data_IF_314835911071
#
_entry.id   IF_314835911071
#
_cell.length_a   1.000
_cell.length_b   1.000
_cell.length_c   1.000
_cell.angle_alpha   90.00
_cell.angle_beta   90.00
_cell.angle_gamma   90.00
#
_symmetry.space_group_name_H-M   'P 1'
#
loop_
_entity.id
_entity.type
_entity.pdbx_description
1 polymer ?
#
# COMPACT_ATOMS: atom_id res chain seq x y z
N UNK A 1 -9.77 -14.41 -2.46
CA UNK A 1 -10.86 -15.15 -3.07
C UNK A 1 -10.28 -16.63 -2.43
N UNK A 2 -11.32 -17.62 -2.11
CA UNK A 2 -10.90 -18.87 -1.83
C UNK A 2 -9.70 -19.29 -2.78
N UNK A 3 -8.48 -19.94 -1.40
CA UNK A 3 -7.72 -21.06 -1.80
C UNK A 3 -8.17 -22.09 -3.21
N UNK A 4 -9.31 -22.48 -2.99
CA UNK A 4 -9.75 -23.58 -3.43
C UNK A 4 -9.71 -23.63 -5.02
N UNK A 5 -10.23 -22.81 -5.46
CA UNK A 5 -10.05 -22.62 -7.15
C UNK A 5 -8.26 -22.22 -8.11
N UNK A 6 -7.36 -22.37 -6.90
CA UNK A 6 -6.26 -22.49 -7.64
C UNK A 6 -5.16 -23.64 -7.34
N UNK A 7 -5.22 -25.40 -7.16
CA UNK A 7 -4.67 -25.92 -7.60
C UNK A 7 -3.31 -26.10 -7.98
N UNK A 8 -3.42 -25.51 -9.42
CA UNK A 8 -2.29 -25.04 -10.48
C UNK A 8 -1.12 -24.40 -10.39
N UNK A 9 -1.20 -23.99 -9.76
CA UNK A 9 0.10 -23.07 -9.02
C UNK A 9 0.98 -23.37 -8.12
N UNK A 10 0.50 -24.16 -7.52
CA UNK A 10 1.32 -25.23 -6.23
C UNK A 10 1.13 -26.62 -6.70
N UNK A 11 2.93 -27.36 -6.34
CA UNK A 11 3.04 -28.64 -6.28
C UNK A 11 2.72 -29.25 -4.80
N UNK A 12 1.57 -29.17 -4.87
CA UNK A 12 0.61 -29.99 -3.86
C UNK A 12 0.48 -31.34 -3.87
N UNK A 13 1.24 -32.35 -4.62
CA UNK A 13 0.83 -33.72 -4.58
C UNK A 13 1.61 -34.43 -3.88
N UNK A 14 2.85 -33.96 -3.10
CA UNK A 14 3.71 -33.73 -1.94
C UNK A 14 2.37 -33.90 -0.61
N UNK A 15 1.77 -32.97 -0.34
CA UNK A 15 1.30 -32.09 0.42
C UNK A 15 -0.56 -32.21 0.61
N UNK A 16 -0.69 -33.10 -0.45
CA UNK A 16 -2.43 -32.70 -0.71
C UNK A 16 -3.11 -32.47 0.39
N UNK A 17 -3.02 -33.71 1.95
CA UNK A 17 -3.58 -33.80 2.79
C UNK A 17 -3.38 -32.61 3.31
N UNK A 18 -2.47 -32.26 3.46
CA UNK A 18 -2.59 -30.51 4.72
C UNK A 18 -3.08 -29.47 4.03
N UNK A 19 -3.24 -29.59 2.59
CA UNK A 19 -3.74 -28.79 1.61
C UNK A 19 -5.55 -28.90 2.05
N UNK A 20 -5.75 -29.61 1.72
CA UNK A 20 -7.35 -30.41 2.10
C UNK A 20 -7.77 -29.70 3.49
N UNK A 21 -6.34 -29.86 4.13
CA UNK A 21 -6.91 -29.90 6.37
C UNK A 21 -6.99 -28.43 6.37
N UNK A 22 -7.47 -27.60 5.87
CA UNK A 22 -7.54 -25.83 6.21
C UNK A 22 -8.79 -25.80 7.08
N UNK A 23 -8.23 -25.29 8.55
CA UNK A 23 -9.71 -24.32 9.05
C UNK A 23 -10.01 -23.21 8.68
N UNK A 24 -11.13 -23.09 7.77
CA UNK A 24 -11.59 -22.16 7.12
C UNK A 24 -12.13 -20.87 7.89
N UNK A 25 -12.60 -21.29 9.36
CA UNK A 25 -13.28 -20.27 10.19
C UNK A 25 -12.49 -20.20 11.24
N UNK A 26 -13.06 -19.24 11.82
CA UNK A 26 -12.87 -18.83 13.00
C UNK A 26 -12.89 -19.81 14.80
N UNK A 27 -14.20 -20.40 14.46
CA UNK A 27 -15.18 -21.38 15.14
C UNK A 27 -13.74 -22.43 15.15
N UNK A 28 -13.74 -23.21 13.91
CA UNK A 28 -12.92 -24.49 13.52
C UNK A 28 -11.25 -23.96 14.14
N UNK A 29 -11.12 -23.40 13.74
CA UNK A 29 -9.68 -22.71 14.73
C UNK A 29 -9.46 -23.09 16.20
N UNK A 30 -10.80 -22.24 17.05
CA UNK A 30 -10.59 -22.46 18.22
C UNK A 30 -11.01 -24.07 18.56
N UNK A 31 -11.81 -24.69 17.85
CA UNK A 31 -11.73 -25.88 18.17
C UNK A 31 -10.48 -26.90 18.07
N UNK A 32 -9.30 -26.00 17.76
CA UNK A 32 -8.27 -26.96 17.90
C UNK A 32 -7.12 -26.25 18.92
N UNK A 33 -7.35 -25.16 19.17
CA UNK A 33 -6.17 -24.63 20.58
C UNK A 33 -5.87 -25.36 21.99
N UNK A 34 -6.46 -26.50 22.18
CA UNK A 34 -6.21 -26.89 23.93
C UNK A 34 -5.17 -27.85 23.22
N UNK A 35 -4.97 -28.06 21.84
CA UNK A 35 -3.71 -29.49 21.66
C UNK A 35 -2.81 -29.55 20.52
N UNK A 36 -2.92 -28.21 19.51
CA UNK A 36 -2.21 -27.75 18.78
C UNK A 36 -1.05 -26.22 19.10
N UNK A 37 0.20 -26.79 18.36
CA UNK A 37 0.79 -25.74 18.47
C UNK A 37 0.44 -24.78 17.04
N UNK A 38 0.13 -23.58 17.39
CA UNK A 38 0.21 -22.91 15.82
C UNK A 38 1.66 -21.91 15.75
N UNK A 39 1.73 -22.45 14.21
CA UNK A 39 3.17 -22.04 13.74
C UNK A 39 3.25 -21.22 12.71
N UNK A 40 2.74 -19.80 12.99
CA UNK A 40 3.24 -18.60 11.95
C UNK A 40 4.33 -18.62 11.10
N UNK A 41 4.21 -18.82 10.02
CA UNK A 41 5.28 -18.25 9.11
C UNK A 41 5.44 -16.75 7.98
N UNK A 42 6.22 -16.40 7.48
CA UNK A 42 6.49 -15.28 6.68
C UNK A 42 8.00 -15.87 5.92
N UNK A 43 7.46 -15.18 4.56
CA UNK A 43 9.23 -14.77 4.40
C UNK A 43 9.14 -13.79 3.64
N UNK A 44 10.38 -13.39 3.36
CA UNK A 44 11.17 -12.19 2.60
C UNK A 44 11.59 -13.09 1.80
N UNK A 45 11.45 -12.15 0.33
CA UNK A 45 11.61 -12.95 -1.38
C UNK A 45 13.46 -12.48 -1.27
N UNK A 46 13.77 -12.97 -2.04
CA UNK A 46 15.03 -12.75 -2.60
C UNK A 46 14.87 -12.13 -3.75
N UNK A 47 15.93 -10.75 -3.63
CA UNK A 47 15.97 -9.73 -4.43
C UNK A 47 17.12 -9.69 -4.60
N UNK A 48 16.99 -9.05 -6.22
CA UNK A 48 18.55 -8.79 -7.12
C UNK A 48 19.27 -7.59 -6.63
N UNK A 49 19.78 -7.39 -7.20
CA UNK A 49 20.56 -5.72 -7.22
C UNK A 49 20.41 -4.41 -7.04
N UNK A 50 18.50 -4.42 -7.80
CA UNK A 50 17.69 -3.49 -8.52
C UNK A 50 16.91 -3.62 -7.31
N UNK A 51 16.76 -4.41 -6.56
CA UNK A 51 15.71 -4.54 -5.66
C UNK A 51 14.31 -5.51 -5.93
N UNK A 52 14.34 -6.22 -7.16
CA UNK A 52 13.48 -6.76 -7.69
C UNK A 52 13.57 -8.43 -7.72
N UNK A 53 12.46 -8.90 -7.39
CA UNK A 53 12.86 -10.64 -6.84
C UNK A 53 13.36 -11.54 -8.07
N UNK A 54 13.92 -11.98 -8.03
CA UNK A 54 15.30 -12.78 -8.46
C UNK A 54 14.22 -14.12 -8.87
N UNK A 55 13.95 -14.65 -7.70
CA UNK A 55 13.17 -16.07 -8.11
C UNK A 55 11.76 -15.40 -7.02
N UNK A 56 10.27 -15.84 -7.71
CA UNK A 56 9.10 -15.92 -6.77
C UNK A 56 9.12 -17.04 -5.49
N UNK A 57 9.64 -17.86 -6.31
CA UNK A 57 9.95 -19.34 -5.41
C UNK A 57 11.06 -19.55 -4.37
N UNK A 58 11.66 -18.25 -4.12
CA UNK A 58 13.11 -17.98 -3.13
C UNK A 58 12.75 -17.72 -2.40
N UNK A 59 13.16 -17.80 -1.40
CA UNK A 59 13.59 -16.35 0.01
C UNK A 59 14.71 -16.45 0.33
N UNK A 60 15.02 -14.89 1.12
CA UNK A 60 15.98 -14.69 1.71
C UNK A 60 15.86 -14.75 3.34
N UNK A 61 14.99 -15.05 3.60
CA UNK A 61 14.36 -14.88 5.34
C UNK A 61 13.47 -15.74 5.44
N UNK A 62 13.29 -16.47 6.54
CA UNK A 62 12.46 -17.20 7.16
C UNK A 62 12.24 -16.98 8.03
N UNK A 63 10.74 -16.66 8.68
CA UNK A 63 10.27 -16.48 10.33
C UNK A 63 9.61 -17.26 10.40
N UNK A 64 9.69 -17.52 11.82
CA UNK A 64 8.33 -18.36 12.56
C UNK A 64 7.94 -18.02 13.88
N UNK A 65 7.09 -18.24 14.55
CA UNK A 65 6.57 -17.89 15.70
C UNK A 65 5.47 -19.00 16.26
N UNK A 66 5.81 -19.77 17.11
CA UNK A 66 4.85 -20.79 17.92
C UNK A 66 4.41 -19.88 18.75
N UNK A 67 3.17 -20.34 18.87
CA UNK A 67 1.84 -20.10 19.65
C UNK A 67 1.61 -21.39 20.66
N UNK A 68 2.01 -21.74 21.87
CA UNK A 68 1.47 -23.31 22.10
C UNK A 68 0.56 -23.21 23.39
N UNK A 69 -0.19 -24.37 22.78
CA UNK A 69 -1.38 -24.62 23.79
C UNK A 69 -1.25 -24.60 25.18
N UNK A 70 -2.06 -23.27 25.91
CA UNK A 70 -2.02 -23.38 26.91
C UNK A 70 -3.25 -23.71 27.75
N UNK A 71 -3.55 -24.08 28.72
CA UNK A 71 -4.71 -24.25 29.77
C UNK A 71 -5.36 -22.99 30.51
N UNK A 72 -4.59 -22.02 30.51
CA UNK A 72 -4.99 -20.93 31.22
C UNK A 72 -4.68 -19.85 30.40
N UNK A 73 -4.67 -19.89 28.80
CA UNK A 73 -4.54 -18.50 28.11
C UNK A 73 -5.69 -17.69 28.14
N UNK A 74 -5.62 -16.52 27.86
CA UNK A 74 -6.60 -15.62 28.51
C UNK A 74 -8.01 -15.35 28.95
N UNK A 75 -7.08 -15.55 30.65
CA UNK A 75 -7.34 -15.34 31.60
C UNK A 75 -7.62 -13.69 32.50
N UNK A 76 -6.76 -12.96 31.39
CA UNK A 76 -6.71 -11.14 31.68
C UNK A 76 -8.22 -10.93 30.77
N UNK A 77 -8.90 -10.11 31.19
CA UNK A 77 -9.94 -9.41 30.30
C UNK A 77 -9.13 -8.08 29.34
N UNK A 78 -8.51 -7.97 29.31
CA UNK A 78 -7.72 -7.18 28.57
C UNK A 78 -6.61 -7.88 27.67
N UNK A 79 -7.13 -7.47 26.49
CA UNK A 79 -5.93 -7.67 25.06
C UNK A 79 -4.29 -7.31 25.49
N UNK A 80 -3.47 -8.28 24.99
CA UNK A 80 -2.03 -8.10 24.58
C UNK A 80 -2.20 -6.66 23.70
N UNK A 81 -1.29 -5.94 23.63
CA UNK A 81 -0.80 -4.84 23.04
C UNK A 81 0.22 -4.38 22.49
N UNK A 82 1.13 -5.45 23.01
CA UNK A 82 2.46 -5.21 22.28
C UNK A 82 3.32 -6.53 22.66
N UNK A 83 4.28 -7.25 21.31
CA UNK A 83 5.02 -8.04 21.42
C UNK A 83 5.55 -8.99 22.98
N UNK A 84 6.25 -8.05 24.02
CA UNK A 84 6.29 -8.23 24.67
C UNK A 84 4.87 -8.85 26.16
N UNK A 85 4.33 -7.97 25.82
CA UNK A 85 2.88 -8.44 26.54
C UNK A 85 2.00 -9.63 25.98
N UNK A 86 2.02 -10.12 24.67
CA UNK A 86 2.04 -11.16 24.01
C UNK A 86 2.93 -12.33 24.83
N UNK A 87 4.04 -12.55 24.61
CA UNK A 87 4.99 -13.16 25.37
C UNK A 87 5.53 -13.26 26.60
N UNK A 88 4.31 -12.52 27.77
CA UNK A 88 4.23 -12.92 28.90
C UNK A 88 3.03 -13.25 29.29
N UNK A 89 1.97 -12.86 28.64
CA UNK A 89 0.26 -13.31 28.63
C UNK A 89 -0.17 -14.92 27.62
N UNK A 90 0.83 -15.12 26.73
CA UNK A 90 0.99 -16.82 26.37
C UNK A 90 1.95 -17.30 25.88
N UNK A 91 2.37 -18.26 26.35
CA UNK A 91 3.41 -19.28 26.08
C UNK A 91 4.46 -18.76 24.01
N UNK A 92 4.44 -18.18 23.86
CA UNK A 92 5.20 -17.56 22.21
C UNK A 92 6.58 -17.29 22.32
N UNK A 93 7.02 -18.49 21.38
CA UNK A 93 8.34 -18.05 20.60
C UNK A 93 8.65 -17.62 19.26
N UNK A 94 9.51 -16.80 18.87
CA UNK A 94 9.79 -16.32 17.63
C UNK A 94 10.87 -16.51 17.66
N UNK A 95 11.53 -16.84 15.92
CA UNK A 95 12.67 -17.23 15.44
C UNK A 95 12.77 -16.90 13.71
N UNK A 96 13.77 -16.27 13.35
CA UNK A 96 13.90 -15.66 12.27
C UNK A 96 15.49 -16.57 11.62
N UNK A 97 15.45 -17.28 10.18
CA UNK A 97 16.62 -17.60 9.98
C UNK A 97 17.01 -17.41 8.21
N UNK A 98 18.15 -16.83 8.04
CA UNK A 98 18.55 -16.55 7.31
C UNK A 98 18.90 -17.14 6.20
N UNK A 99 18.80 -17.10 4.68
CA UNK A 99 19.46 -17.52 3.82
C UNK A 99 20.75 -17.73 3.19
N UNK A 100 21.82 -18.72 3.11
CA UNK A 100 23.19 -18.02 3.08
C UNK A 100 23.17 -17.53 1.54
N UNK A 101 23.72 -16.48 1.68
CA UNK A 101 24.45 -15.87 0.05
C UNK A 101 23.13 -15.23 -0.82
N UNK A 102 21.84 -15.10 0.34
CA UNK A 102 20.75 -14.17 -0.57
C UNK A 102 20.95 -12.95 0.37
N UNK A 103 20.91 -11.84 -0.56
CA UNK A 103 21.19 -10.38 0.24
C UNK A 103 19.62 -10.11 0.11
N UNK A 104 19.65 -9.08 1.60
CA UNK A 104 18.09 -8.55 1.58
C UNK A 104 18.54 -6.80 1.53
N UNK A 105 17.35 -6.08 1.82
CA UNK A 105 17.51 -4.87 1.84
C UNK A 105 17.59 -4.32 3.60
N UNK A 106 18.28 -3.53 3.41
CA UNK A 106 19.01 -2.94 5.30
C UNK A 106 16.90 -2.36 5.64
N UNK A 107 17.14 -3.35 6.29
CA UNK A 107 15.40 -2.98 6.87
C UNK A 107 14.69 -3.17 8.17
N UNK A 108 13.90 -3.35 8.73
CA UNK A 108 13.59 -3.86 10.39
C UNK A 108 14.30 -4.47 10.96
N UNK A 109 14.57 -4.56 12.37
CA UNK A 109 15.56 -4.97 12.69
C UNK A 109 14.79 -6.18 13.92
N UNK A 110 15.35 -7.76 13.76
CA UNK A 110 14.66 -8.66 14.84
C UNK A 110 14.41 -8.28 16.30
N UNK A 111 12.66 -8.10 16.34
CA UNK A 111 12.92 -7.73 17.90
C UNK A 111 13.86 -8.82 18.92
N UNK A 112 13.79 -9.53 19.03
CA UNK A 112 14.48 -10.73 20.43
C UNK A 112 15.67 -10.34 20.01
N UNK A 113 16.65 -9.50 19.48
CA UNK A 113 17.74 -9.23 19.93
C UNK A 113 18.68 -8.09 18.39
N UNK A 114 17.87 -7.97 17.52
CA UNK A 114 18.44 -7.60 16.47
C UNK A 114 19.11 -8.57 15.40
N UNK A 115 19.84 -8.50 14.57
CA UNK A 115 20.67 -8.74 13.33
C UNK A 115 21.52 -9.77 13.73
N UNK A 116 22.42 -9.63 15.04
CA UNK A 116 23.24 -10.45 15.87
C UNK A 116 22.89 -12.04 16.31
N UNK A 117 21.28 -11.86 16.05
CA UNK A 117 20.71 -13.55 16.45
C UNK A 117 20.27 -13.98 15.74
N UNK A 118 20.38 -13.77 14.38
CA UNK A 118 19.78 -14.42 13.44
C UNK A 118 20.63 -15.50 12.87
N UNK A 119 20.36 -16.78 12.83
CA UNK A 119 21.70 -18.09 12.46
C UNK A 119 21.41 -17.24 10.68
N UNK A 120 21.99 -18.14 10.10
CA UNK A 120 22.55 -18.05 8.53
C UNK A 120 22.91 -19.70 8.13
N UNK A 121 21.88 -19.69 7.18
CA UNK A 121 22.47 -21.25 6.81
C UNK A 121 22.46 -21.64 5.38
N UNK A 122 23.26 -22.16 4.77
CA UNK A 122 23.55 -22.53 3.15
C UNK A 122 21.98 -22.77 2.94
N UNK A 123 21.67 -22.60 1.83
CA UNK A 123 20.76 -22.78 0.91
C UNK A 123 19.90 -24.04 0.93
N UNK A 124 20.82 -24.96 0.92
CA UNK A 124 20.51 -26.93 1.25
C UNK A 124 20.58 -27.33 2.52
N UNK A 125 20.69 -26.34 3.47
CA UNK A 125 20.65 -26.52 4.97
C UNK A 125 19.53 -26.06 5.71
N UNK A 126 18.71 -25.36 4.58
CA UNK A 126 17.43 -24.29 5.50
C UNK A 126 16.50 -24.95 6.38
N UNK A 127 16.12 -26.08 4.67
CA UNK A 127 14.89 -27.17 5.18
C UNK A 127 15.62 -28.13 6.60
N UNK A 128 16.42 -28.68 7.15
CA UNK A 128 17.24 -29.40 7.77
C UNK A 128 16.78 -28.31 9.02
N UNK A 129 17.42 -27.40 9.12
CA UNK A 129 17.47 -26.26 9.99
C UNK A 129 15.33 -26.20 10.34
N UNK A 130 14.75 -25.77 9.44
CA UNK A 130 13.32 -25.54 9.66
C UNK A 130 12.45 -27.28 10.22
N UNK A 131 12.79 -28.04 9.80
CA UNK A 131 12.49 -29.25 10.22
C UNK A 131 12.93 -29.66 12.09
N UNK A 132 14.49 -29.67 12.34
CA UNK A 132 15.12 -29.53 13.74
C UNK A 132 14.41 -28.51 14.33
N UNK A 133 14.25 -27.37 14.59
CA UNK A 133 13.58 -26.26 14.90
C UNK A 133 12.19 -27.13 15.43
N UNK A 134 11.50 -27.47 14.31
CA UNK A 134 9.48 -27.51 14.56
C UNK A 134 9.85 -28.93 15.45
N UNK A 135 10.58 -29.52 15.27
CA UNK A 135 10.54 -30.85 16.02
C UNK A 135 10.71 -30.86 17.35
N UNK A 136 11.88 -30.41 17.71
CA UNK A 136 12.47 -29.96 18.69
C UNK A 136 11.57 -28.74 19.69
N UNK A 137 10.95 -28.19 19.29
CA UNK A 137 9.74 -27.20 19.80
C UNK A 137 8.79 -28.43 19.88
N UNK A 138 8.32 -28.84 18.76
CA UNK A 138 7.39 -29.78 19.76
C UNK A 138 7.25 -30.84 20.89
N UNK A 139 8.89 -31.16 20.60
CA UNK A 139 9.16 -32.70 21.89
C UNK A 139 9.32 -31.90 23.01
N UNK A 140 10.00 -30.55 23.17
CA UNK A 140 10.05 -29.55 24.42
C UNK A 140 8.72 -29.74 25.40
N UNK A 141 7.17 -29.65 24.16
CA UNK A 141 5.90 -29.89 24.86
C UNK A 141 6.14 -31.25 25.21
N UNK A 142 6.31 -32.20 24.09
CA UNK A 142 5.56 -33.59 24.77
C UNK A 142 6.18 -34.23 25.95
N UNK A 143 5.54 -33.18 27.38
CA UNK A 143 5.70 -33.72 28.43
C UNK A 143 5.27 -35.03 29.67
N UNK A 144 3.73 -35.20 28.88
CA UNK A 144 3.05 -36.46 29.35
C UNK A 144 1.89 -37.16 29.15
N UNK A 145 2.13 -36.76 27.67
CA UNK A 145 1.04 -36.37 26.77
C UNK A 145 0.95 -37.58 25.15
N UNK A 146 0.04 -37.57 24.19
CA UNK A 146 -0.01 -37.37 22.65
C UNK A 146 0.86 -36.09 22.66
N UNK A 147 1.60 -36.44 21.50
CA UNK A 147 2.50 -35.06 21.06
C UNK A 147 1.25 -34.26 20.02
N UNK A 148 1.47 -32.75 20.83
CA UNK A 148 0.84 -31.78 20.27
C UNK A 148 0.47 -32.02 18.38
N UNK A 149 -0.81 -31.45 18.02
CA UNK A 149 -0.72 -31.36 16.61
C UNK A 149 -0.18 -29.98 15.96
N UNK A 150 0.57 -29.32 15.09
CA UNK A 150 1.10 -28.48 13.99
C UNK A 150 0.32 -28.31 13.62
N UNK A 151 -0.14 -27.09 13.70
CA UNK A 151 -0.89 -25.96 12.76
C UNK A 151 0.16 -25.28 11.79
N UNK A 152 -0.02 -24.80 10.21
CA UNK A 152 0.76 -24.13 9.63
C UNK A 152 0.02 -22.38 10.06
N UNK A 153 -0.01 -21.56 10.29
CA UNK A 153 -0.14 -20.15 10.26
C UNK A 153 -0.25 -19.15 9.31
N UNK A 154 -0.86 -18.52 8.71
CA UNK A 154 0.03 -16.80 8.37
C UNK A 154 -0.79 -15.93 7.96
N UNK A 155 -0.35 -15.04 6.77
CA UNK A 155 -1.33 -13.79 6.59
C UNK A 155 -1.28 -13.84 5.52
N UNK A 156 -2.33 -14.19 4.15
CA UNK A 156 -2.06 -14.30 2.55
C UNK A 156 -0.87 -15.16 2.60
N UNK A 157 -1.12 -16.23 2.96
CA UNK A 157 -0.11 -17.46 2.86
C UNK A 157 0.47 -18.13 1.68
N UNK A 158 -0.36 -17.32 0.64
CA UNK A 158 -0.16 -17.76 -0.96
C UNK A 158 0.75 -17.63 -1.42
N UNK A 159 2.49 -16.72 -1.06
CA UNK A 159 3.61 -16.75 -1.44
C UNK A 159 4.23 -17.86 -0.81
N UNK A 160 4.18 -17.56 0.88
CA UNK A 160 5.05 -18.71 1.84
C UNK A 160 4.68 -20.07 0.88
N UNK A 161 3.11 -20.37 0.74
CA UNK A 161 3.10 -22.37 0.08
C UNK A 161 3.74 -22.24 -1.51
N UNK A 162 3.94 -20.95 -1.76
CA UNK A 162 4.58 -21.23 -3.33
C UNK A 162 6.07 -21.31 -2.51
N UNK A 163 6.97 -21.04 -1.92
CA UNK A 163 7.93 -21.20 -1.47
C UNK A 163 8.20 -22.22 -1.00
N UNK A 164 7.24 -22.92 0.52
CA UNK A 164 7.88 -23.77 1.05
C UNK A 164 7.07 -24.91 0.19
N UNK A 165 6.33 -25.12 -0.90
CA UNK A 165 6.15 -26.28 -1.47
C UNK A 165 7.22 -26.63 -2.97
N UNK A 166 7.76 -25.68 -2.95
CA UNK A 166 8.77 -25.63 -4.07
C UNK A 166 10.27 -26.06 -3.13
N UNK A 167 10.50 -25.37 -2.20
CA UNK A 167 11.84 -25.86 -1.50
C UNK A 167 11.81 -26.89 0.02
N UNK A 168 10.88 -26.44 1.06
CA UNK A 168 11.11 -27.28 1.85
C UNK A 168 9.69 -28.28 2.23
N UNK A 169 9.79 -29.28 1.46
CA UNK A 169 8.32 -30.06 1.45
C UNK A 169 8.59 -30.89 2.97
N UNK A 170 9.67 -31.15 3.47
CA UNK A 170 9.60 -32.01 4.38
C UNK A 170 9.00 -30.97 5.78
N UNK A 171 9.29 -29.90 5.40
CA UNK A 171 8.89 -28.65 6.38
C UNK A 171 7.72 -29.03 6.16
N UNK A 172 6.83 -28.82 4.91
CA UNK A 172 4.79 -29.11 5.15
C UNK A 172 4.64 -30.02 5.94
N UNK A 173 5.52 -31.35 5.59
CA UNK A 173 5.24 -32.66 6.25
C UNK A 173 4.99 -32.30 7.80
N UNK A 174 5.66 -31.52 8.34
CA UNK A 174 5.39 -31.78 9.99
C UNK A 174 4.11 -31.06 10.27
N UNK A 175 3.22 -30.27 9.51
CA UNK A 175 1.72 -30.21 10.04
C UNK A 175 0.49 -30.87 9.65
N UNK A 176 -0.71 -30.83 10.60
CA UNK A 176 -1.49 -31.63 10.21
C UNK A 176 -2.42 -30.94 9.10
N UNK A 177 -2.58 -29.41 9.60
CA UNK A 177 -3.82 -28.41 9.26
C UNK A 177 -2.75 -27.31 8.85
N UNK A 178 -3.52 -26.21 8.17
CA UNK A 178 -3.07 -24.77 8.31
C UNK A 178 -4.41 -23.69 8.22
N UNK A 179 -3.79 -22.48 8.37
CA UNK A 179 -5.12 -21.30 8.25
C UNK A 179 -4.15 -20.26 8.41
N UNK A 180 -5.42 -19.36 7.32
CA UNK A 180 -5.09 -18.01 7.05
C UNK A 180 -5.71 -16.65 8.07
N UNK A 181 -4.80 -16.37 8.75
CA UNK A 181 -5.37 -15.28 9.45
C UNK A 181 -5.76 -13.97 8.95
N UNK A 182 -5.81 -13.36 8.11
CA UNK A 182 -5.91 -12.87 6.74
C UNK A 182 -7.83 -13.55 6.96
N UNK A 183 -7.95 -14.62 6.15
CA UNK A 183 -9.26 -15.23 5.85
C UNK A 183 -10.20 -15.07 7.24
N UNK A 184 -9.65 -15.59 8.50
CA UNK A 184 -10.21 -15.36 10.09
C UNK A 184 -10.51 -14.24 9.65
N UNK A 185 -9.87 -12.20 9.37
CA UNK A 185 -10.29 -11.51 9.63
C UNK A 185 -11.38 -11.16 8.72
N UNK A 186 -11.40 -11.25 7.35
CA UNK A 186 -12.53 -11.16 6.78
C UNK A 186 -13.53 -11.97 7.31
N UNK A 187 -14.09 -13.18 7.74
CA UNK A 187 -14.64 -13.58 8.29
C UNK A 187 -15.52 -12.69 9.22
N UNK A 188 -14.14 -12.41 10.29
CA UNK A 188 -14.95 -11.47 11.65
C UNK A 188 -15.79 -10.36 11.00
N UNK A 189 -15.17 -9.44 10.30
CA UNK A 189 -15.47 -8.18 9.75
C UNK A 189 -16.54 -8.27 8.12
N UNK A 190 -16.69 -9.20 8.00
CA UNK A 190 -17.71 -9.97 6.59
C UNK A 190 -17.48 -8.63 5.52
N UNK A 191 -16.17 -8.22 5.37
CA UNK A 191 -15.56 -7.24 4.58
C UNK A 191 -15.11 -7.94 3.07
N UNK A 192 -15.62 -7.09 2.33
CA UNK A 192 -15.36 -7.07 0.47
C UNK A 192 -13.47 -7.03 0.36
N UNK A 193 -12.82 -6.24 0.99
CA UNK A 193 -11.51 -6.11 0.56
C UNK A 193 -10.90 -7.07 1.41
N UNK A 194 -10.04 -7.18 1.84
CA UNK A 194 -9.04 -8.04 2.28
C UNK A 194 -7.89 -6.91 3.38
N UNK A 195 -8.08 -7.26 4.48
CA UNK A 195 -7.23 -6.57 5.23
C UNK A 195 -5.40 -6.78 5.75
N UNK A 196 -4.73 -5.83 5.36
CA UNK A 196 -3.17 -5.78 5.48
C UNK A 196 -3.42 -5.90 6.98
N UNK A 197 -2.24 -6.70 7.57
CA UNK A 197 -1.21 -7.61 9.05
C UNK A 197 -1.52 -6.52 9.79
N UNK A 198 -0.91 -4.99 9.53
CA UNK A 198 -1.16 -3.38 10.20
C UNK A 198 -2.56 -3.39 10.31
N UNK A 199 -3.54 -3.00 9.38
CA UNK A 199 -4.99 -2.94 9.88
C UNK A 199 -5.63 -3.54 10.41
N UNK A 200 -5.14 -5.19 10.66
CA UNK A 200 -5.56 -6.26 11.25
C UNK A 200 -4.97 -5.62 12.97
N UNK A 201 -3.78 -5.80 13.20
CA UNK A 201 -3.65 -5.54 14.32
C UNK A 201 -3.63 -3.94 15.35
N UNK A 202 -3.66 -3.27 14.20
CA UNK A 202 -4.61 -1.93 14.88
C UNK A 202 -5.75 -1.84 15.21
N UNK A 203 -6.64 -2.43 14.24
CA UNK A 203 -8.43 -3.19 14.90
C UNK A 203 -8.06 -3.60 16.20
N UNK A 204 -7.14 -4.64 16.38
CA UNK A 204 -7.37 -4.97 17.77
C UNK A 204 -6.62 -5.04 19.11
N UNK A 205 -5.92 -3.24 18.74
CA UNK A 205 -6.01 -2.27 19.63
C UNK A 205 -4.10 -3.08 19.79
N UNK A 206 -3.50 -2.87 19.32
CA UNK A 206 -2.13 -2.98 19.50
C UNK A 206 -1.55 -1.83 19.16
N UNK A 207 -0.19 -1.05 19.69
CA UNK A 207 0.32 -0.06 19.80
C UNK A 207 0.87 0.19 18.44
N UNK A 208 0.54 1.36 17.56
CA UNK A 208 1.61 1.71 16.44
C UNK A 208 2.89 1.78 16.67
N UNK A 209 3.25 2.32 18.18
CA UNK A 209 5.04 2.12 18.54
C UNK A 209 5.05 1.23 18.87
N UNK A 210 4.69 0.07 19.02
CA UNK A 210 5.26 -1.68 19.39
C UNK A 210 6.19 -1.95 17.83
N UNK A 211 7.40 -2.34 18.14
CA UNK A 211 8.38 -2.37 17.45
C UNK A 211 7.96 -3.19 15.77
N UNK A 212 7.49 -2.53 15.36
CA UNK A 212 6.51 -3.46 14.46
C UNK A 212 6.22 -2.50 12.80
N UNK A 213 6.34 -1.43 12.85
CA UNK A 213 6.26 -0.82 11.64
C UNK A 213 7.69 0.38 11.27
N UNK A 214 7.92 -0.80 10.47
CA UNK A 214 9.17 -0.14 9.68
C UNK A 214 9.31 1.48 9.31
N UNK A 215 9.85 2.44 10.11
CA UNK A 215 9.47 3.70 9.60
C UNK A 215 9.02 4.03 7.73
N UNK A 216 8.62 4.91 8.32
CA UNK A 216 8.17 5.11 6.06
C UNK A 216 8.95 5.12 5.30
N UNK A 217 10.90 5.07 5.91
CA UNK A 217 11.97 4.80 4.70
C UNK A 217 12.54 3.41 5.08
N UNK A 218 11.95 2.53 5.44
CA UNK A 218 12.56 1.58 5.84
C UNK A 218 12.08 0.35 4.71
N UNK A 219 12.59 0.20 3.76
CA UNK A 219 12.84 -1.03 2.59
C UNK A 219 12.64 -2.19 3.23
N UNK A 220 12.59 -2.76 3.60
CA UNK A 220 12.25 -4.37 4.13
C UNK A 220 11.91 -4.50 5.62
N UNK A 221 11.03 -5.36 5.27
CA UNK A 221 10.30 -5.68 6.33
C UNK A 221 11.07 -6.90 6.93
N UNK A 222 10.84 -7.62 8.55
CA UNK A 222 11.80 -8.54 8.57
C UNK A 222 10.88 -9.89 9.10
N UNK A 223 10.52 -11.31 8.33
CA UNK A 223 9.59 -12.20 8.40
C UNK A 223 9.87 -12.70 9.78
N UNK A 224 10.89 -12.61 10.67
CA UNK A 224 10.75 -13.19 12.12
C UNK A 224 9.65 -12.11 13.03
N UNK A 225 9.70 -10.94 12.41
CA UNK A 225 8.43 -9.62 13.17
C UNK A 225 7.61 -10.26 12.87
N UNK A 226 7.14 -10.80 10.93
CA UNK A 226 5.61 -10.64 10.62
C UNK A 226 5.55 -11.99 10.99
N UNK A 227 5.90 -12.51 11.45
CA UNK A 227 5.49 -14.11 11.75
C UNK A 227 4.58 -13.91 13.08
N UNK A 228 5.87 -13.67 14.28
CA UNK A 228 5.03 -13.11 15.14
C UNK A 228 4.16 -12.10 15.27
N UNK A 229 4.05 -10.98 14.15
CA UNK A 229 3.21 -10.10 14.05
C UNK A 229 1.26 -10.79 14.02
N UNK A 230 1.67 -11.77 12.93
CA UNK A 230 0.60 -12.91 12.97
C UNK A 230 0.09 -13.77 13.95
N UNK A 231 1.18 -14.02 15.09
CA UNK A 231 0.67 -15.13 16.09
C UNK A 231 -0.16 -14.11 17.11
N UNK A 232 0.43 -12.76 17.41
CA UNK A 232 -0.32 -11.64 17.83
C UNK A 232 -1.77 -11.28 17.63
N UNK A 233 -2.02 -11.50 15.92
CA UNK A 233 -3.24 -11.44 15.39
C UNK A 233 -4.18 -12.40 15.99
N UNK A 234 -3.70 -13.22 15.55
CA UNK A 234 -4.44 -14.79 15.88
C UNK A 234 -4.59 -15.07 17.33
N UNK A 235 -4.10 -14.91 18.49
CA UNK A 235 -3.82 -14.98 19.67
C UNK A 235 -4.90 -13.79 19.90
N UNK A 236 -5.60 -12.72 19.31
CA UNK A 236 -6.48 -11.87 20.08
C UNK A 236 -7.96 -12.33 19.08
N UNK A 237 -7.89 -13.62 17.71
CA UNK A 237 -9.10 -14.00 17.60
C UNK A 237 -9.02 -15.30 18.32
N UNK A 238 -8.40 -16.10 18.85
CA UNK A 238 -8.61 -16.91 19.52
C UNK A 238 -9.35 -16.75 20.72
N UNK A 239 -8.57 -15.95 21.78
CA UNK A 239 -8.68 -15.97 23.32
C UNK A 239 -9.72 -14.84 23.60
N UNK A 240 -9.83 -13.86 22.68
CA UNK A 240 -10.31 -12.60 22.51
C UNK A 240 -11.59 -12.39 21.99
N UNK A 241 -12.63 -11.27 22.13
CA UNK A 241 -13.79 -11.05 21.47
C UNK A 241 -13.52 -9.82 20.07
N UNK A 242 -12.96 -9.65 19.15
CA UNK A 242 -12.69 -8.44 18.54
C UNK A 242 -13.55 -8.16 17.96
N UNK A 243 -13.94 -6.74 17.86
CA UNK A 243 -14.99 -6.45 16.85
C UNK A 243 -15.04 -6.09 15.41
N UNK A 244 -15.64 -6.86 14.31
CA UNK A 244 -15.55 -6.42 13.42
C UNK A 244 -15.44 -5.09 12.39
N UNK A 245 -16.17 -4.46 13.50
CA UNK A 245 -16.38 -3.11 12.99
C UNK A 245 -15.42 -2.00 12.82
N UNK A 246 -14.41 -2.51 14.47
CA UNK A 246 -12.85 -1.80 14.55
C UNK A 246 -12.34 -1.71 13.33
N UNK A 247 -12.07 -2.95 12.72
CA UNK A 247 -11.49 -3.81 11.88
C UNK A 247 -11.75 -2.97 10.29
N UNK A 248 -13.21 -2.34 10.08
CA UNK A 248 -13.55 -2.14 9.15
C UNK A 248 -13.14 -0.64 8.81
N UNK A 249 -12.91 -0.05 10.47
CA UNK A 249 -13.08 1.48 10.49
C UNK A 249 -11.31 1.77 10.43
N UNK A 250 -10.49 0.51 11.10
CA UNK A 250 -8.85 0.89 10.84
C UNK A 250 -8.53 0.67 9.29
N UNK A 251 -8.93 0.07 8.26
CA UNK A 251 -8.77 -0.24 6.71
C UNK A 251 -9.53 1.14 6.05
N UNK A 252 -10.53 1.53 6.98
CA UNK A 252 -11.29 2.99 6.37
C UNK A 252 -10.02 3.94 6.35
N UNK A 253 -9.88 4.19 7.73
CA UNK A 253 -8.32 5.14 8.41
C UNK A 253 -7.10 4.85 7.29
N UNK A 254 -6.69 4.06 7.32
CA UNK A 254 -5.51 4.01 6.73
C UNK A 254 -5.74 3.89 4.95
N UNK A 255 -6.77 3.88 3.97
CA UNK A 255 -6.93 4.22 2.85
C UNK A 255 -7.23 5.65 3.37
N UNK A 256 -8.00 6.55 3.70
CA UNK A 256 -8.32 7.86 3.73
C UNK A 256 -6.64 8.21 4.22
N UNK A 257 -6.15 8.03 4.74
CA UNK A 257 -4.45 8.92 5.25
C UNK A 257 -3.55 8.63 3.92
N UNK A 258 -3.81 7.22 3.34
CA UNK A 258 -2.83 7.25 2.79
C UNK A 258 -3.22 7.92 1.36
N UNK A 259 -4.42 8.50 0.68
CA UNK A 259 -4.86 9.00 -0.33
C UNK A 259 -4.34 10.68 0.57
N UNK A 260 -4.63 11.04 1.35
CA UNK A 260 -3.91 12.35 2.17
C UNK A 260 -2.13 12.51 2.23
N UNK A 261 -1.49 11.34 2.35
CA UNK A 261 -0.41 11.04 2.07
C UNK A 261 0.16 11.35 0.40
N UNK A 262 -0.60 10.86 -0.02
CA UNK A 262 -0.14 10.51 -1.82
C UNK A 262 -0.50 12.41 -1.95
N UNK A 263 -1.69 12.99 -1.62
CA UNK A 263 -1.84 14.48 -1.89
C UNK A 263 -0.75 15.17 -1.37
N UNK A 264 -0.37 15.26 -0.24
CA UNK A 264 0.57 15.84 0.50
C UNK A 264 2.08 15.58 -0.45
N UNK A 265 2.61 14.46 -0.48
CA UNK A 265 3.96 13.92 -1.93
C UNK A 265 3.71 14.43 -3.04
N UNK A 266 2.77 14.33 -3.56
CA UNK A 266 2.42 14.88 -4.90
C UNK A 266 1.90 16.22 -4.76
N UNK A 267 1.99 17.60 -3.53
CA UNK A 267 1.84 18.34 -3.54
C UNK A 267 3.42 19.16 -3.32
N UNK A 268 4.30 18.00 -2.83
CA UNK A 268 5.73 18.18 -2.72
C UNK A 268 6.57 17.70 -4.04
N UNK A 269 5.94 17.14 -4.93
CA UNK A 269 6.23 16.52 -5.98
C UNK A 269 5.75 17.73 -7.32
N UNK A 270 4.88 18.02 -7.23
CA UNK A 270 3.90 19.04 -7.81
C UNK A 270 4.29 20.21 -7.45
N UNK A 271 6.17 21.49 -7.91
CA UNK A 271 6.16 22.51 -7.74
C UNK A 271 5.42 23.13 -8.79
N UNK A 272 4.09 22.82 -8.84
CA UNK A 272 2.76 24.06 -9.16
C UNK A 272 3.19 25.20 -8.38
N UNK A 273 3.74 26.34 -8.82
CA UNK A 273 3.62 27.50 -8.08
C UNK A 273 2.25 27.82 -7.69
N UNK A 274 1.93 28.67 -6.72
CA UNK A 274 0.90 28.82 -6.27
C UNK A 274 -0.22 30.02 -7.40
N UNK A 275 0.95 30.42 -8.63
CA UNK A 275 0.80 30.60 -9.80
C UNK A 275 -0.55 30.41 -10.47
N UNK A 276 -0.45 29.11 -11.18
CA UNK A 276 -0.41 28.10 -11.68
C UNK A 276 -2.06 27.91 -11.36
N UNK A 277 -2.58 28.08 -10.25
CA UNK A 277 -4.22 27.42 -9.51
C UNK A 277 -4.98 28.85 -9.56
N UNK A 278 -5.52 29.31 -10.25
CA UNK A 278 -6.74 30.18 -10.67
C UNK A 278 -7.84 30.55 -9.81
N UNK A 279 -8.11 30.74 -9.06
CA UNK A 279 -9.05 31.12 -8.09
C UNK A 279 -10.02 31.60 -8.77
N UNK A 280 -11.56 31.28 -8.51
CA UNK A 280 -12.35 31.67 -9.20
C UNK A 280 -12.49 32.61 -10.34
N UNK A 281 -11.52 32.10 -11.42
CA UNK A 281 -11.04 32.69 -13.11
C UNK A 281 -10.71 31.70 -13.64
N UNK A 282 -10.46 31.51 -15.07
CA UNK A 282 -10.10 31.16 -15.96
C UNK A 282 -8.80 31.28 -15.71
N UNK A 283 -7.76 30.38 -16.25
CA UNK A 283 -6.18 30.72 -16.11
C UNK A 283 -5.88 31.31 -17.66
N UNK A 284 -4.95 32.39 -17.21
CA UNK A 284 -4.62 33.71 -17.64
C UNK A 284 -3.05 33.84 -17.66
N UNK A 285 -2.32 34.65 -18.12
CA UNK A 285 -2.51 34.38 -19.74
C UNK A 285 -3.04 33.95 -20.42
N UNK A 286 -3.70 34.01 -21.67
CA UNK A 286 -4.73 32.68 -22.38
C UNK A 286 -3.33 31.93 -23.41
N UNK A 287 -2.00 33.39 -23.68
CA UNK A 287 -0.68 32.43 -24.46
C UNK A 287 -0.38 31.54 -24.07
N UNK A 288 -0.25 31.92 -22.86
CA UNK A 288 0.63 30.80 -21.36
C UNK A 288 -0.25 29.51 -21.63
N UNK A 289 -1.57 29.67 -21.67
CA UNK A 289 -1.96 28.57 -21.23
C UNK A 289 -3.43 28.27 -22.05
N UNK A 290 -2.90 27.59 -23.39
CA UNK A 290 -3.40 27.72 -24.61
C UNK A 290 -5.13 26.64 -25.11
N UNK A 291 -3.99 25.47 -24.30
CA UNK A 291 -4.91 24.46 -24.46
C UNK A 291 -5.68 24.57 -22.79
N UNK A 292 -6.79 24.95 -23.17
CA UNK A 292 -7.78 24.76 -21.72
C UNK A 292 -9.08 23.79 -22.12
N UNK A 293 -9.73 23.24 -21.51
CA UNK A 293 -10.92 22.41 -21.15
C UNK A 293 -11.49 23.06 -20.37
N UNK A 294 -13.02 23.55 -20.82
CA UNK A 294 -13.96 24.02 -19.68
C UNK A 294 -14.89 22.63 -19.26
N UNK A 295 -14.47 22.72 -17.74
CA UNK A 295 -15.40 21.47 -17.17
C UNK A 295 -16.72 21.28 -16.15
N UNK A 296 -17.80 21.08 -16.36
CA UNK A 296 -18.93 21.49 -15.55
C UNK A 296 -19.68 20.25 -15.02
N UNK A 297 -20.10 19.52 -13.68
CA UNK A 297 -20.84 18.73 -13.44
C UNK A 297 -22.05 19.64 -12.74
N UNK A 298 -22.96 19.32 -13.79
CA UNK A 298 -24.35 20.24 -13.71
C UNK A 298 -25.13 19.69 -12.12
N UNK A 299 -24.97 18.09 -11.97
CA UNK A 299 -25.98 18.03 -11.19
C UNK A 299 -25.19 17.99 -9.39
N UNK A 300 -23.27 18.24 -9.26
CA UNK A 300 -23.22 19.16 -8.26
C UNK A 300 -22.90 20.27 -7.81
N UNK A 301 -24.23 20.98 -6.92
CA UNK A 301 -23.85 21.73 -6.35
C UNK A 301 -23.81 21.69 -5.05
N UNK A 302 -22.81 22.84 -5.00
CA UNK A 302 -21.96 23.02 -3.70
C UNK A 302 -22.43 24.17 -2.73
N UNK A 303 -21.77 24.03 -1.30
CA UNK A 303 -22.44 25.05 -0.72
C UNK A 303 -21.28 25.93 -0.89
N UNK A 304 -20.51 26.11 -1.20
CA UNK A 304 -19.23 27.34 -1.80
C UNK A 304 -18.94 27.12 -2.80
N UNK A 305 -18.26 28.25 -4.02
CA UNK A 305 -17.71 27.60 -5.11
C UNK A 305 -16.61 26.82 -5.07
N UNK A 306 -16.01 26.20 -5.80
CA UNK A 306 -15.19 25.07 -6.03
C UNK A 306 -13.66 25.73 -5.78
N UNK A 307 -13.01 25.25 -4.89
CA UNK A 307 -11.78 25.38 -5.12
C UNK A 307 -10.82 24.85 -6.17
N UNK A 308 -10.12 26.11 -6.86
CA UNK A 308 -9.65 25.29 -8.44
C UNK A 308 -8.65 23.99 -7.86
N UNK A 309 -8.03 23.90 -6.87
CA UNK A 309 -7.23 22.67 -6.35
C UNK A 309 -7.58 21.55 -6.32
N UNK A 310 -9.27 21.52 -5.25
CA UNK A 310 -9.84 20.41 -5.69
C UNK A 310 -10.11 20.07 -7.18
N UNK A 311 -10.45 21.04 -8.14
CA UNK A 311 -10.59 20.68 -9.36
C UNK A 311 -9.37 20.02 -9.98
N UNK A 312 -8.46 20.70 -9.86
CA UNK A 312 -7.04 20.36 -10.48
C UNK A 312 -6.62 18.74 -10.03
N UNK A 313 -6.66 18.31 -8.63
CA UNK A 313 -6.54 16.82 -8.20
C UNK A 313 -7.49 15.95 -8.50
N UNK A 314 -8.90 16.58 -9.10
CA UNK A 314 -9.82 15.41 -9.23
C UNK A 314 -9.73 15.10 -10.72
N UNK A 315 -8.95 15.93 -11.78
CA UNK A 315 -8.61 15.60 -13.09
C UNK A 315 -7.22 15.15 -13.14
N UNK A 316 -6.41 14.72 -11.75
CA UNK A 316 -4.71 15.02 -11.46
C UNK A 316 -4.79 13.79 -12.73
N UNK A 317 -5.07 12.63 -12.75
CA UNK A 317 -4.79 11.73 -14.00
C UNK A 317 -4.44 12.05 -15.82
N UNK A 318 -4.93 13.12 -15.73
CA UNK A 318 -4.74 13.75 -17.05
C UNK A 318 -3.25 14.39 -17.10
N UNK A 319 -2.67 15.05 -16.05
CA UNK A 319 -1.78 15.97 -15.65
C UNK A 319 -1.72 17.00 -15.68
N UNK A 320 -2.52 18.29 -15.69
CA UNK A 320 -2.54 19.19 -16.08
C UNK A 320 -1.93 20.08 -15.53
N UNK A 321 -1.32 21.16 -16.25
CA UNK A 321 -0.56 22.13 -16.42
C UNK A 321 -1.23 23.21 -15.45
N UNK A 322 -1.82 23.75 -15.24
CA UNK A 322 -2.90 24.41 -14.63
C UNK A 322 -4.81 24.59 -14.23
N UNK A 323 -4.72 24.90 -13.64
CA UNK A 323 -6.72 24.89 -13.32
C UNK A 323 -7.08 26.65 -12.60
N UNK A 324 -8.24 26.66 -13.19
CA UNK A 324 -9.33 27.81 -12.61
C UNK A 324 -10.15 27.22 -12.07
N UNK A 325 -10.78 27.66 -11.14
CA UNK A 325 -12.21 27.46 -10.37
C UNK A 325 -13.30 28.48 -11.37
N UNK A 326 -14.86 27.84 -11.53
CA UNK A 326 -16.04 28.25 -11.52
C UNK A 326 -16.13 29.52 -10.58
N UNK A 327 -16.87 30.99 -10.54
CA UNK A 327 -17.74 31.67 -9.53
C UNK A 327 -18.61 31.22 -9.11
N UNK A 328 -19.58 30.18 -9.97
CA UNK A 328 -21.22 29.42 -9.81
C UNK A 328 -20.61 28.29 -8.60
N UNK A 329 -21.67 28.01 -7.97
CA UNK A 329 -21.98 26.89 -7.08
C UNK A 329 -21.92 25.59 -7.75
N UNK A 330 -21.43 25.54 -8.99
CA UNK A 330 -21.56 24.21 -9.23
C UNK A 330 -19.95 23.80 -9.48
N UNK A 331 -20.01 22.29 -9.19
CA UNK A 331 -18.38 21.83 -9.02
C UNK A 331 -17.73 21.70 -10.89
N UNK A 332 -17.00 22.63 -11.18
CA UNK A 332 -16.33 22.97 -12.39
C UNK A 332 -15.63 24.09 -12.77
N UNK A 333 -14.68 24.19 -13.62
CA UNK A 333 -13.72 25.27 -13.64
C UNK A 333 -13.07 24.97 -15.25
N UNK A 334 -11.86 24.97 -15.04
CA UNK A 334 -11.25 25.04 -16.28
C UNK A 334 -10.06 24.30 -16.08
N UNK A 335 -9.71 23.48 -16.84
CA UNK A 335 -8.21 22.98 -16.82
C UNK A 335 -7.34 22.98 -17.82
N UNK A 336 -6.31 23.19 -17.88
CA UNK A 336 -5.71 23.36 -18.72
C UNK A 336 -4.12 22.21 -18.97
N UNK A 337 -3.99 21.68 -19.58
CA UNK A 337 -2.76 21.03 -20.46
C UNK A 337 -1.70 21.30 -21.60
N UNK A 338 -0.88 20.45 -21.67
CA UNK A 338 0.50 20.53 -21.99
C UNK A 338 0.38 20.47 -23.78
N UNK A 339 -0.25 20.06 -24.48
CA UNK A 339 -0.57 19.72 -25.72
C UNK A 339 -2.08 19.98 -26.19
N UNK A 340 -2.20 20.49 -27.50
CA UNK A 340 -3.56 19.43 -28.17
C UNK A 340 -3.49 18.26 -28.11
N UNK A 341 -2.90 17.14 -28.41
CA UNK A 341 -3.08 16.37 -28.29
C UNK A 341 -3.63 15.70 -26.68
N UNK A 342 -3.23 15.98 -25.86
CA UNK A 342 -3.75 15.60 -24.07
C UNK A 342 -4.96 16.61 -24.27
N UNK A 343 -5.53 17.52 -24.84
CA UNK A 343 -6.67 18.65 -24.50
C UNK A 343 -7.39 17.57 -25.06
N UNK A 344 -7.10 16.97 -26.36
CA UNK A 344 -8.41 16.04 -26.86
C UNK A 344 -8.39 14.67 -26.42
N UNK A 345 -7.50 13.95 -25.73
CA UNK A 345 -7.60 12.91 -24.88
C UNK A 345 -8.61 13.22 -23.60
N UNK A 346 -8.21 14.24 -23.40
CA UNK A 346 -8.81 14.28 -21.74
C UNK A 346 -10.17 14.35 -22.32
N UNK A 347 -10.73 15.47 -23.44
CA UNK A 347 -11.98 15.74 -24.00
C UNK A 347 -12.90 14.58 -24.31
N UNK A 348 -12.44 13.82 -24.50
CA UNK A 348 -13.06 12.04 -25.03
C UNK A 348 -13.15 11.34 -23.88
N UNK A 349 -12.20 11.70 -22.62
CA UNK A 349 -12.35 10.90 -21.37
C UNK A 349 -12.90 11.08 -20.60
N UNK A 350 -13.46 12.53 -20.72
CA UNK A 350 -13.96 13.25 -20.05
C UNK A 350 -15.57 13.20 -19.73
N UNK A 351 -15.56 14.14 -21.36
CA UNK A 351 -17.34 14.11 -21.69
C UNK A 351 -18.36 12.88 -21.25
N UNK A 352 -19.40 13.19 -20.49
CA UNK A 352 -19.92 12.11 -20.13
C UNK A 352 -20.05 11.37 -19.33
N UNK A 353 -18.25 11.21 -18.41
CA UNK A 353 -17.59 10.57 -17.23
C UNK A 353 -18.98 10.86 -15.95
N UNK A 354 -19.21 9.63 -15.97
CA UNK A 354 -19.43 9.40 -14.13
C UNK A 354 -18.92 10.21 -13.17
N UNK A 355 -19.55 11.10 -12.09
CA UNK A 355 -18.38 11.10 -11.02
C UNK A 355 -18.35 9.71 -10.09
N UNK A 356 -17.05 9.89 -9.32
CA UNK A 356 -16.99 8.44 -8.58
C UNK A 356 -17.44 8.75 -7.45
N UNK A 357 -18.28 9.64 -7.21
CA UNK A 357 -19.24 9.56 -5.73
C UNK A 357 -20.80 9.41 -6.39
N UNK A 358 -21.18 9.19 -7.68
CA UNK A 358 -22.21 9.27 -8.14
C UNK A 358 -23.21 10.14 -7.95
N UNK A 359 -21.88 11.82 -8.54
CA UNK A 359 -23.40 13.14 -8.15
C UNK A 359 -23.30 13.51 -9.51
N UNK A 360 -23.41 12.87 -10.58
CA UNK A 360 -23.56 13.01 -11.73
C UNK A 360 -22.48 12.60 -12.70
N UNK A 361 -22.57 13.68 -14.67
CA UNK A 361 -22.14 13.14 -15.61
C UNK A 361 -21.13 14.61 -15.46
N UNK A 362 -20.33 14.13 -16.33
CA UNK A 362 -19.13 15.63 -16.25
C UNK A 362 -19.54 16.28 -17.85
N UNK A 363 -19.37 17.56 -18.22
CA UNK A 363 -19.72 18.21 -18.81
C UNK A 363 -18.37 18.72 -19.67
N UNK A 364 -17.89 18.15 -20.56
CA UNK A 364 -16.60 18.60 -20.91
C UNK A 364 -16.07 19.67 -22.49
N UNK A 365 -15.84 20.58 -22.56
CA UNK A 365 -15.80 21.57 -23.87
C UNK A 365 -14.26 22.20 -23.81
N UNK A 366 -13.93 22.45 -25.13
CA UNK A 366 -12.48 22.82 -25.63
C UNK A 366 -13.33 24.42 -25.79
N UNK A 367 -11.57 24.97 -24.89
CA UNK A 367 -11.31 26.17 -25.67
C UNK A 367 -10.33 26.97 -25.83
N UNK A 368 -9.94 26.08 -26.71
CA UNK A 368 -8.45 26.20 -27.37
C UNK A 368 -8.92 26.99 -28.37
N UNK A 369 -8.26 28.34 -29.21
CA UNK A 369 -8.40 29.38 -29.73
C UNK A 369 -7.46 29.22 -30.72
N UNK A 370 -7.35 28.83 -32.15
CA UNK A 370 -5.92 29.04 -32.75
C UNK A 370 -5.49 29.83 -33.01
N UNK A 371 -6.15 31.28 -33.44
CA UNK A 371 -6.13 32.26 -33.78
C UNK A 371 -5.48 33.16 -32.50
N UNK A 372 -5.46 32.75 -31.27
CA UNK A 372 -4.87 33.25 -30.10
C UNK A 372 -3.02 33.13 -29.92
N UNK A 373 -3.10 31.55 -30.24
CA UNK A 373 -1.73 31.31 -30.39
C UNK A 373 -1.94 29.88 -31.33
N UNK A 374 -1.35 29.68 -32.58
CA UNK A 374 -0.85 28.66 -33.53
C UNK A 374 -0.43 27.72 -33.26
N UNK A 375 -0.13 27.01 -32.09
CA UNK A 375 0.31 25.97 -31.68
C UNK A 375 0.24 24.90 -31.39
N UNK A 376 0.69 23.80 -31.46
CA UNK A 376 -0.18 22.40 -30.75
C UNK A 376 0.47 21.33 -29.98
N UNK A 377 1.97 21.92 -29.78
CA UNK A 377 2.70 21.02 -28.70
C UNK A 377 3.47 21.42 -27.67
N UNK A 378 4.05 21.18 -26.80
CA UNK A 378 4.29 22.04 -25.55
C UNK A 378 5.46 22.64 -25.73
N UNK A 379 6.58 22.20 -26.56
CA UNK A 379 7.82 23.18 -27.29
C UNK A 379 7.19 23.82 -28.22
N UNK A 380 6.57 23.18 -29.01
CA UNK A 380 6.36 24.68 -29.77
C UNK A 380 6.25 26.18 -28.98
N UNK A 381 4.99 25.97 -27.85
CA UNK A 381 4.27 26.78 -26.81
C UNK A 381 5.63 27.15 -26.47
N UNK A 382 6.42 26.70 -25.46
CA UNK A 382 7.71 27.22 -25.39
C UNK A 382 8.77 28.63 -26.11
N UNK A 383 8.74 27.68 -27.35
CA UNK A 383 9.93 28.67 -28.10
C UNK A 383 8.45 30.03 -28.45
N UNK A 384 7.19 29.40 -28.66
CA UNK A 384 6.46 30.87 -29.12
C UNK A 384 6.64 32.09 -28.01
N UNK A 385 6.46 31.89 -26.72
CA UNK A 385 6.51 31.97 -26.16
C UNK A 385 8.13 32.93 -25.55
N UNK A 386 9.08 32.09 -25.86
CA UNK A 386 10.53 32.89 -25.40
C UNK A 386 10.70 33.94 -26.63
N UNK A 387 10.13 33.76 -27.81
CA UNK A 387 9.91 34.81 -29.10
C UNK A 387 9.31 35.99 -29.06
N UNK A 388 7.88 35.75 -28.17
CA UNK A 388 7.37 37.13 -27.65
C UNK A 388 7.99 37.80 -26.89
N UNK A 389 8.64 36.92 -26.00
CA UNK A 389 9.13 37.88 -24.67
C UNK A 389 10.24 38.31 -25.31
N UNK A 390 10.94 38.10 -26.12
CA UNK A 390 12.13 38.94 -26.72
C UNK A 390 11.88 39.77 -27.75
N UNK A 391 10.82 40.01 -28.24
CA UNK A 391 9.74 40.88 -29.45
C UNK A 391 9.66 41.97 -28.48
N UNK A 392 9.11 41.84 -27.38
CA UNK A 392 8.72 42.73 -26.18
C UNK A 392 9.60 43.54 -25.57
N UNK A 393 10.94 42.77 -25.53
CA UNK A 393 12.08 43.38 -24.52
C UNK A 393 13.02 44.03 -26.32
N UNK A 394 12.85 44.16 -27.03
CA UNK A 394 13.11 44.86 -28.22
C UNK A 394 12.37 46.07 -28.53
N UNK A 395 11.25 45.98 -28.84
CA UNK A 395 10.08 46.97 -28.53
C UNK A 395 9.95 48.07 -27.38
N UNK A 396 10.37 47.70 -25.70
CA UNK A 396 10.49 48.30 -25.12
C UNK A 396 11.81 48.99 -25.31
N UNK A 397 12.81 48.37 -25.98
CA UNK A 397 14.20 49.12 -25.96
C UNK A 397 13.91 50.12 -26.86
N UNK A 398 13.32 49.58 -28.14
CA UNK A 398 12.76 50.76 -29.01
C UNK A 398 12.29 52.17 -29.23
N UNK A 399 11.04 51.54 -27.35
CA UNK A 399 10.83 53.01 -26.90
C UNK A 399 11.12 54.04 -26.78
N UNK A 400 12.00 53.08 -25.46
CA UNK A 400 12.95 54.27 -24.73
C UNK A 400 14.05 54.69 -25.50
N UNK A 401 14.71 54.61 -26.45
CA UNK A 401 15.30 55.37 -27.20
C UNK A 401 15.19 56.43 -27.97
N UNK A 402 13.68 56.02 -28.76
CA UNK A 402 12.69 57.05 -29.67
C UNK A 402 12.23 58.13 -28.52
N UNK A 403 12.17 57.67 -27.13
CA UNK A 403 11.97 59.08 -25.90
C UNK A 403 12.76 59.64 -25.42
N UNK A 404 14.02 59.38 -25.41
CA UNK A 404 15.44 59.88 -25.13
C UNK A 404 16.06 60.84 -26.57
N UNK A 405 15.69 60.52 -27.68
CA UNK A 405 15.46 61.31 -28.71
C UNK A 405 14.97 62.63 -28.76
N UNK A 406 13.57 62.14 -28.61
CA UNK A 406 12.54 63.08 -28.64
C UNK A 406 12.79 64.58 -27.22
N UNK A 407 13.58 64.09 -26.47
CA UNK A 407 13.58 64.55 -25.47
C UNK A 407 14.90 65.38 -25.70
N UNK A 408 16.17 65.14 -26.26
CA UNK A 408 16.75 65.92 -26.77
C UNK A 408 16.97 66.85 -27.48
N UNK A 409 15.46 66.51 -28.32
CA UNK A 409 15.47 67.40 -29.36
C UNK A 409 14.75 68.37 -29.04
N UNK A 410 13.86 68.41 -28.14
CA UNK A 410 13.34 69.77 -26.92
C UNK A 410 14.08 70.56 -26.22
N UNK A 411 15.65 70.32 -25.98
CA UNK A 411 16.47 71.14 -25.67
C UNK A 411 17.83 71.70 -26.35
#
# INVERSE_FOLDING_TARGET
MPFEEYPRLFRTRHWTKLWRSNLANLQSTKDHVSNTIFVAIDTEPWLDCNGKKRDSKEASEIGLAFLFPEADAGRSSEPPRTFEETCEKFHVSSHCIRVGDRKRFTGERFWKGGEEVIPSFDPGKVEEALVNLVQTTQQQFTSSGDAPTLTLVGFDLHAEFLILSHNYPRFLRCFTSWVDVQDLAIDLATMPEAPSLQNTLIAFGYERACPTFAPPNSRGHNAGNDAMRTICALVILLFYQPRGDDLIQACRDYHSNRANQRRIEHRKRINVERSDVFRKRCPSPREKYPFQAKVDLPEATLRAPPDAEALYEYFLRFKPVAAGSNYSKIFGGWICLASLEELDAFLEAVDGLEDGQGRGRWIARSRYDPSVVPVTTKAELDEYLKQKALAEIAEKKRIRQERKQLEAQRE
#
